data_IF_864169237698
#
_entry.id   IF_864169237698
#
_cell.length_a   1.000
_cell.length_b   1.000
_cell.length_c   1.000
_cell.angle_alpha   90.00
_cell.angle_beta   90.00
_cell.angle_gamma   90.00
#
_symmetry.space_group_name_H-M   'P 1'
#
loop_
_entity.id
_entity.type
_entity.pdbx_description
1 polymer ?
#
# COMPACT_ATOMS: atom_id res chain seq x y z
N UNK A 1 3.68 -24.96 -9.34
CA UNK A 1 2.00 -25.49 -10.48
C UNK A 1 1.40 -24.08 -10.89
N UNK A 2 1.41 -23.82 -11.78
CA UNK A 2 0.53 -22.71 -12.02
C UNK A 2 -0.79 -22.61 -11.65
N UNK A 3 -1.28 -21.72 -10.86
CA UNK A 3 -3.01 -22.06 -10.40
C UNK A 3 -3.52 -20.80 -10.50
N UNK A 4 -3.90 -20.07 -11.88
CA UNK A 4 -4.72 -19.22 -12.01
C UNK A 4 -6.03 -18.66 -10.88
N UNK A 5 -6.56 -19.88 -9.96
CA UNK A 5 -7.39 -19.79 -9.49
C UNK A 5 -6.70 -18.34 -8.10
N UNK A 6 -5.87 -18.08 -8.02
CA UNK A 6 -5.01 -17.26 -6.98
C UNK A 6 -5.67 -15.94 -7.51
N UNK A 7 -5.90 -15.85 -8.31
CA UNK A 7 -6.67 -14.68 -8.64
C UNK A 7 -7.90 -13.88 -8.74
N UNK A 8 -8.63 -14.85 -8.36
CA UNK A 8 -9.82 -15.00 -7.40
C UNK A 8 -9.16 -13.43 -6.23
N UNK A 9 -8.20 -14.07 -5.65
CA UNK A 9 -7.86 -13.20 -4.36
C UNK A 9 -7.82 -11.69 -4.74
N UNK A 10 -7.18 -11.16 -5.90
CA UNK A 10 -7.45 -10.02 -6.43
C UNK A 10 -8.86 -9.62 -6.44
N UNK A 11 -9.43 -9.93 -6.60
CA UNK A 11 -11.23 -9.55 -6.93
C UNK A 11 -11.28 -9.34 -5.44
N UNK A 12 -11.22 -10.21 -4.42
CA UNK A 12 -11.52 -10.59 -3.29
C UNK A 12 -10.68 -8.49 -2.59
N UNK A 13 -9.26 -8.72 -2.74
CA UNK A 13 -8.95 -7.92 -2.29
C UNK A 13 -9.13 -6.17 -2.57
N UNK A 14 -9.86 -6.24 -3.68
CA UNK A 14 -11.14 -4.83 -4.38
C UNK A 14 -11.76 -4.83 -4.07
N UNK A 15 -12.81 -5.57 -3.43
CA UNK A 15 -13.80 -5.66 -3.02
C UNK A 15 -13.83 -5.12 -1.43
N UNK A 16 -13.01 -6.10 -0.68
CA UNK A 16 -11.78 -5.42 0.80
C UNK A 16 -11.61 -4.29 0.79
N UNK A 17 -10.47 -3.79 -0.06
CA UNK A 17 -10.10 -2.21 0.07
C UNK A 17 -11.22 -1.10 -0.44
N UNK A 18 -11.72 -1.40 -1.41
CA UNK A 18 -13.23 -0.71 -1.62
C UNK A 18 -14.25 -0.39 -0.64
N UNK A 19 -14.43 -1.97 0.19
CA UNK A 19 -15.48 -1.49 0.89
C UNK A 19 -15.19 -1.23 1.96
N UNK A 20 -13.79 -1.20 2.67
CA UNK A 20 -13.16 -0.89 3.74
C UNK A 20 -13.04 1.00 3.71
N UNK A 21 -12.71 1.51 2.40
CA UNK A 21 -12.86 3.23 2.39
C UNK A 21 -14.31 3.56 2.03
N UNK A 22 -14.96 2.99 1.67
CA UNK A 22 -16.59 3.17 0.78
C UNK A 22 -17.31 3.61 2.36
N UNK A 23 -17.01 2.05 3.15
CA UNK A 23 -18.19 2.22 4.20
C UNK A 23 -17.67 2.99 5.32
N UNK A 24 -16.51 3.00 5.75
CA UNK A 24 -15.53 3.49 7.13
C UNK A 24 -15.18 4.52 6.60
N UNK A 25 -14.57 5.14 5.76
CA UNK A 25 -14.17 6.38 5.68
C UNK A 25 -15.23 7.40 4.71
N UNK A 26 -16.30 6.93 4.12
CA UNK A 26 -16.95 7.84 3.30
C UNK A 26 -17.94 7.58 3.97
N UNK A 27 -18.72 6.69 4.34
CA UNK A 27 -20.38 6.46 4.29
C UNK A 27 -20.85 6.88 6.05
N UNK A 28 -19.80 6.27 6.90
CA UNK A 28 -20.40 6.25 8.55
C UNK A 28 -19.52 7.91 8.77
N UNK A 29 -18.30 8.04 8.44
CA UNK A 29 -17.72 8.99 8.88
C UNK A 29 -17.04 9.10 10.27
N UNK A 30 -16.85 7.95 10.44
CA UNK A 30 -15.83 7.68 11.99
C UNK A 30 -14.20 8.46 12.24
N UNK A 31 -14.21 8.74 13.49
CA UNK A 31 -13.15 9.32 13.79
C UNK A 31 -11.89 8.91 13.33
N UNK A 32 -10.89 9.42 12.79
CA UNK A 32 -9.50 8.69 11.89
C UNK A 32 -8.52 8.09 12.22
N UNK A 33 -8.67 8.11 13.56
CA UNK A 33 -8.08 6.74 14.37
C UNK A 33 -8.95 5.65 14.53
N UNK A 34 -10.41 5.82 15.00
CA UNK A 34 -10.98 4.82 14.83
C UNK A 34 -11.41 3.81 13.71
N UNK A 35 -11.32 5.05 12.02
CA UNK A 35 -11.09 4.32 11.25
C UNK A 35 -10.31 4.02 10.96
N UNK A 36 -9.24 4.15 11.19
CA UNK A 36 -7.44 3.68 10.96
C UNK A 36 -7.35 2.09 11.75
N UNK A 37 -7.66 2.04 12.94
CA UNK A 37 -8.10 0.34 13.97
C UNK A 37 -8.97 -0.30 13.29
N UNK A 38 -10.25 -0.11 12.42
CA UNK A 38 -10.95 -0.92 12.16
C UNK A 38 -10.15 -1.55 10.48
N UNK A 39 -9.61 -0.58 9.56
CA UNK A 39 -9.10 -0.62 8.27
C UNK A 39 -8.01 -1.77 8.88
N UNK A 40 -7.14 -1.36 9.64
CA UNK A 40 -5.96 -2.31 10.13
C UNK A 40 -6.41 -3.50 10.18
N UNK A 41 -7.71 -3.84 10.84
CA UNK A 41 -7.99 -5.36 11.44
C UNK A 41 -8.85 -5.84 9.90
N UNK A 42 -9.40 -4.91 9.53
CA UNK A 42 -10.09 -5.84 7.96
C UNK A 42 -8.59 -6.70 7.09
N UNK A 43 -7.88 -5.59 7.17
CA UNK A 43 -6.45 -6.09 6.26
C UNK A 43 -5.74 -7.05 7.16
N UNK A 44 -5.57 -7.40 8.00
CA UNK A 44 -4.77 -7.89 8.56
C UNK A 44 -5.65 -9.70 8.55
N UNK A 45 -6.95 -9.11 8.83
CA UNK A 45 -7.75 -10.21 8.99
C UNK A 45 -7.57 -11.20 7.45
N UNK A 46 -7.71 -10.23 6.45
CA UNK A 46 -7.62 -10.39 5.16
C UNK A 46 -6.68 -11.21 4.42
N UNK A 47 -5.39 -10.56 4.74
CA UNK A 47 -3.89 -11.19 4.70
C UNK A 47 -3.98 -12.30 5.31
N UNK A 48 -4.15 -12.27 7.15
CA UNK A 48 -4.26 -14.23 7.72
C UNK A 48 -5.14 -15.04 7.15
N UNK A 49 -5.95 -14.67 6.76
CA UNK A 49 -7.29 -15.53 5.71
C UNK A 49 -6.22 -16.04 4.54
N UNK A 50 -5.92 -15.08 3.65
CA UNK A 50 -5.19 -15.59 2.76
C UNK A 50 -3.63 -16.55 2.82
N UNK A 51 -3.30 -15.64 3.45
CA UNK A 51 -2.05 -16.93 4.38
C UNK A 51 -2.36 -18.13 4.44
N UNK A 52 -3.27 -18.49 5.46
CA UNK A 52 -3.90 -19.68 5.89
C UNK A 52 -4.49 -20.58 4.95
N UNK A 53 -5.11 -19.89 4.26
CA UNK A 53 -5.71 -20.70 2.75
C UNK A 53 -5.09 -21.30 1.94
N UNK A 54 -3.83 -19.94 1.74
CA UNK A 54 -2.46 -20.86 0.51
C UNK A 54 -1.37 -21.00 0.72
N UNK A 55 -1.38 -21.73 2.21
CA UNK A 55 -0.41 -22.18 3.59
C UNK A 55 0.87 -21.42 2.42
N UNK A 56 1.16 -19.76 3.12
CA UNK A 56 2.55 -19.12 2.67
C UNK A 56 3.13 -19.23 3.56
N UNK A 57 4.23 -19.27 3.21
CA UNK A 57 5.39 -19.53 3.56
C UNK A 57 6.08 -17.84 4.42
N UNK A 58 5.39 -17.11 5.36
CA UNK A 58 6.15 -15.92 5.58
C UNK A 58 7.57 -15.81 5.68
N UNK A 59 8.25 -16.61 6.14
CA UNK A 59 9.91 -16.56 6.76
C UNK A 59 10.50 -17.02 5.36
N UNK A 60 10.45 -17.52 4.35
CA UNK A 60 10.68 -17.58 3.68
C UNK A 60 10.95 -16.64 2.81
N UNK A 61 9.34 -15.79 2.26
CA UNK A 61 9.68 -14.78 1.52
C UNK A 61 10.24 -13.47 2.33
N UNK A 62 9.86 -13.05 3.60
CA UNK A 62 10.52 -11.96 4.34
C UNK A 62 12.32 -12.35 4.40
N UNK A 63 12.81 -13.67 4.01
CA UNK A 63 14.31 -13.91 4.29
C UNK A 63 14.84 -13.57 2.44
N UNK A 64 14.00 -13.49 1.62
CA UNK A 64 14.83 -13.76 -0.06
C UNK A 64 14.88 -12.33 -0.07
N UNK A 65 16.19 -11.89 -0.17
CA UNK A 65 16.66 -10.91 -1.27
C UNK A 65 15.97 -9.58 -0.39
N UNK A 66 16.09 -9.44 0.96
CA UNK A 66 15.70 -9.02 2.49
C UNK A 66 16.59 -7.55 2.35
N UNK A 67 17.97 -7.61 1.65
CA UNK A 67 18.94 -6.87 1.74
C UNK A 67 18.50 -5.60 0.40
N UNK A 68 18.40 -6.12 -0.71
CA UNK A 68 17.61 -5.38 -1.62
C UNK A 68 16.39 -4.72 -1.30
N UNK A 69 15.69 -5.24 -1.08
CA UNK A 69 13.69 -4.49 -0.64
C UNK A 69 14.13 -3.58 0.24
N UNK A 70 15.25 -3.31 1.33
CA UNK A 70 15.67 -2.47 2.44
C UNK A 70 16.24 -1.03 1.60
N UNK A 71 17.38 -2.21 0.91
CA UNK A 71 18.18 -0.68 -0.35
C UNK A 71 17.30 -0.12 -1.06
N UNK A 72 16.27 -0.59 -1.70
CA UNK A 72 15.77 -0.22 -2.86
C UNK A 72 14.44 0.67 -1.90
N UNK A 73 14.02 0.16 -1.29
CA UNK A 73 13.16 0.77 -0.19
C UNK A 73 13.73 2.50 -0.07
N UNK A 74 14.80 2.37 0.64
CA UNK A 74 15.42 3.69 1.23
C UNK A 74 15.42 4.43 -0.25
N UNK A 75 15.86 4.54 -0.77
CA UNK A 75 16.11 5.02 -2.21
C UNK A 75 14.96 5.37 -2.80
N UNK A 76 14.13 4.54 -2.95
CA UNK A 76 12.47 5.20 -3.59
C UNK A 76 12.13 6.07 -2.07
N UNK A 77 11.91 5.51 -0.91
CA UNK A 77 11.87 6.14 -0.03
C UNK A 77 11.93 7.49 0.38
N UNK A 78 13.48 7.90 -0.27
CA UNK A 78 13.98 9.06 -0.14
C UNK A 78 13.15 10.36 -1.66
N UNK A 79 13.16 9.58 -2.78
CA UNK A 79 12.11 10.02 -3.88
C UNK A 79 11.08 10.70 -3.15
N UNK A 80 10.14 9.56 -2.87
CA UNK A 80 8.77 10.14 -1.91
C UNK A 80 8.78 11.05 -1.10
N UNK A 81 9.66 10.91 -0.12
CA UNK A 81 9.93 12.11 0.83
C UNK A 81 10.32 13.51 -0.27
N UNK A 82 10.98 13.61 -1.39
CA UNK A 82 11.27 15.16 -2.22
C UNK A 82 10.04 15.31 -2.66
N UNK A 83 9.03 13.97 -3.20
CA UNK A 83 7.96 14.35 -3.88
C UNK A 83 6.87 15.50 -2.32
N UNK A 84 6.70 14.51 -1.17
CA UNK A 84 6.39 15.66 -0.19
C UNK A 84 6.70 16.58 0.28
N UNK A 85 7.74 16.85 0.18
CA UNK A 85 8.47 17.94 0.55
C UNK A 85 8.23 19.59 -0.44
N UNK A 86 8.03 18.92 -1.93
CA UNK A 86 7.70 19.88 -3.12
C UNK A 86 6.60 20.45 -2.66
N UNK A 87 5.38 19.72 -2.00
CA UNK A 87 3.89 20.31 -1.56
C UNK A 87 4.05 21.44 -0.90
N UNK A 88 3.09 22.56 -0.73
CA UNK A 88 3.40 23.38 0.29
C UNK A 88 3.10 22.94 1.84
N UNK A 89 3.72 23.37 2.61
CA UNK A 89 4.04 23.17 4.10
C UNK A 89 2.63 23.76 4.36
N UNK A 90 1.71 23.15 5.02
CA UNK A 90 0.95 23.20 6.85
C UNK A 90 0.53 23.65 7.66
N UNK A 91 0.14 23.69 8.45
CA UNK A 91 0.12 24.13 10.09
C UNK A 91 0.36 22.69 10.53
N UNK A 92 1.52 22.92 11.48
CA UNK A 92 2.21 21.69 11.78
C UNK A 92 1.10 21.05 13.50
N UNK A 93 1.33 19.84 13.47
CA UNK A 93 1.09 19.10 15.09
C UNK A 93 2.58 19.18 15.64
N UNK A 94 2.72 19.64 16.61
CA UNK A 94 3.39 19.30 17.68
C UNK A 94 3.23 18.37 19.16
N UNK A 95 4.97 18.27 19.90
CA UNK A 95 4.39 17.55 20.81
C UNK A 95 3.88 16.02 21.01
N UNK A 96 3.41 15.37 22.01
CA UNK A 96 2.97 13.83 22.09
C UNK A 96 1.72 13.51 20.96
N UNK A 97 1.05 14.32 20.88
CA UNK A 97 0.14 14.19 19.50
C UNK A 97 0.86 13.91 18.25
N UNK A 98 1.89 14.92 17.97
CA UNK A 98 2.66 14.49 16.87
C UNK A 98 3.23 13.06 16.83
N UNK A 99 3.78 12.88 18.03
CA UNK A 99 4.02 11.33 17.90
C UNK A 99 3.47 10.00 17.85
N UNK A 100 2.22 10.08 18.59
CA UNK A 100 1.16 9.61 18.31
C UNK A 100 1.09 9.59 16.64
N UNK A 101 0.24 10.71 15.45
CA UNK A 101 0.76 10.41 14.40
C UNK A 101 1.68 9.82 13.52
N UNK A 102 2.66 10.09 13.88
CA UNK A 102 3.77 9.82 13.15
C UNK A 102 3.92 8.09 13.05
N UNK A 103 3.76 7.46 14.44
CA UNK A 103 3.61 6.22 14.48
C UNK A 103 1.94 5.61 14.09
N UNK A 104 0.88 6.16 14.75
CA UNK A 104 -0.34 5.72 14.08
C UNK A 104 -0.99 5.80 12.48
N UNK A 105 -0.63 7.34 11.93
CA UNK A 105 -0.88 7.11 10.69
C UNK A 105 0.35 6.95 9.71
N UNK A 106 1.50 7.55 10.39
CA UNK A 106 2.53 7.44 9.49
C UNK A 106 2.97 6.04 9.53
N UNK A 107 3.54 5.54 10.42
CA UNK A 107 4.24 4.11 9.99
C UNK A 107 3.02 3.07 10.38
N UNK A 108 2.14 2.97 10.98
CA UNK A 108 1.53 1.79 10.88
C UNK A 108 0.23 2.01 9.73
N UNK A 109 -0.18 3.17 9.55
CA UNK A 109 -1.54 3.04 8.43
C UNK A 109 -0.58 2.70 7.29
N UNK A 110 1.02 4.00 7.10
CA UNK A 110 1.10 3.81 5.45
C UNK A 110 2.00 2.31 5.69
N UNK A 111 2.15 1.58 6.46
CA UNK A 111 2.97 -0.07 6.31
C UNK A 111 1.84 -0.99 5.92
N UNK A 112 0.49 -1.10 6.44
CA UNK A 112 -0.76 -1.62 6.28
C UNK A 112 -1.29 -1.12 4.93
N UNK A 113 -1.34 -0.14 4.30
CA UNK A 113 -1.25 0.74 3.06
C UNK A 113 -0.82 -0.17 1.59
N UNK A 114 0.77 0.42 2.11
CA UNK A 114 2.04 -0.39 1.23
C UNK A 114 1.66 -2.16 0.94
N UNK A 115 1.45 -2.57 2.13
CA UNK A 115 1.15 -4.28 2.06
C UNK A 115 -0.44 -4.43 1.44
N UNK A 116 -1.07 -3.54 1.56
CA UNK A 116 -2.60 -4.22 0.72
C UNK A 116 -2.47 -3.85 -0.42
N UNK A 117 -1.81 -2.28 -0.99
CA UNK A 117 -1.84 -1.71 -2.77
C UNK A 117 -1.12 -2.34 -3.37
N UNK A 118 0.16 -2.69 -2.99
CA UNK A 118 1.20 -2.88 -3.58
C UNK A 118 2.23 -4.37 -3.29
N UNK A 119 1.88 -5.48 -1.71
CA UNK A 119 2.32 -6.41 -1.78
C UNK A 119 1.80 -7.68 -1.97
N UNK A 120 0.52 -7.24 -1.82
CA UNK A 120 -0.96 -8.45 -1.56
C UNK A 120 -0.65 -8.56 -3.61
N UNK A 121 -0.95 -7.76 -4.34
CA UNK A 121 -1.13 -8.13 -5.85
C UNK A 121 -0.04 -8.63 -6.18
N UNK A 122 1.43 -7.96 -6.50
CA UNK A 122 2.44 -8.52 -6.79
C UNK A 122 2.40 -9.94 -6.08
N UNK A 123 1.76 -10.10 -4.87
CA UNK A 123 2.07 -11.59 -4.49
C UNK A 123 1.23 -13.08 -4.61
N UNK A 124 0.09 -12.32 -4.60
CA UNK A 124 -1.25 -13.19 -5.83
C UNK A 124 -0.65 -13.54 -7.09
N UNK A 125 -0.44 -12.47 -7.84
CA UNK A 125 0.29 -13.12 -9.58
C UNK A 125 1.49 -13.62 -9.57
N UNK A 126 2.27 -13.50 -8.61
CA UNK A 126 3.59 -14.14 -8.53
C UNK A 126 3.15 -15.64 -8.47
N UNK A 127 2.80 -15.50 -7.45
CA UNK A 127 1.68 -17.14 -6.93
C UNK A 127 1.20 -17.71 -8.24
N UNK A 128 0.37 -17.08 -8.15
CA UNK A 128 -0.89 -17.88 -9.46
C UNK A 128 -0.10 -18.11 -10.19
N UNK A 129 0.95 -17.46 -11.26
CA UNK A 129 1.98 -18.26 -12.15
C UNK A 129 2.99 -19.07 -12.12
N UNK A 130 3.38 -19.02 -10.57
CA UNK A 130 4.89 -19.68 -10.22
C UNK A 130 6.23 -18.98 -10.64
N UNK A 131 6.23 -17.66 -10.84
CA UNK A 131 6.96 -16.53 -11.42
C UNK A 131 8.22 -16.61 -10.79
N UNK A 132 8.64 -17.43 -9.77
CA UNK A 132 10.18 -17.70 -9.56
C UNK A 132 11.15 -17.88 -10.09
N UNK A 133 10.60 -19.33 -10.89
CA UNK A 133 10.89 -20.02 -11.57
C UNK A 133 10.88 -19.89 -12.98
N UNK A 134 10.18 -18.82 -13.30
CA UNK A 134 10.83 -18.73 -15.29
C UNK A 134 11.53 -17.71 -15.42
N UNK A 135 11.76 -17.38 -16.51
CA UNK A 135 12.92 -17.17 -17.31
C UNK A 135 12.87 -15.30 -16.88
N UNK A 136 13.63 -14.65 -17.08
CA UNK A 136 13.72 -13.09 -17.12
C UNK A 136 12.88 -12.55 -17.64
N UNK A 137 12.49 -12.75 -18.58
CA UNK A 137 11.39 -12.29 -20.10
C UNK A 137 9.81 -11.73 -19.43
N UNK A 138 9.86 -13.49 -18.60
CA UNK A 138 8.01 -13.83 -18.31
C UNK A 138 8.46 -12.98 -16.97
N UNK A 139 9.56 -13.16 -16.06
CA UNK A 139 9.37 -12.08 -14.51
C UNK A 139 9.02 -10.76 -14.70
N UNK A 140 9.80 -9.84 -15.98
CA UNK A 140 9.25 -8.85 -16.56
C UNK A 140 8.00 -9.01 -17.07
N UNK A 141 7.44 -9.76 -17.83
CA UNK A 141 5.76 -9.52 -17.95
C UNK A 141 4.94 -9.80 -17.21
N UNK A 142 5.32 -10.63 -16.08
CA UNK A 142 4.21 -11.06 -14.85
C UNK A 142 4.94 -9.60 -14.07
N UNK A 143 5.88 -9.23 -13.90
CA UNK A 143 5.95 -7.55 -13.30
C UNK A 143 5.02 -6.67 -13.39
N UNK A 144 4.58 -6.94 -15.00
CA UNK A 144 3.78 -5.66 -15.54
C UNK A 144 2.66 -5.95 -15.08
N UNK A 145 1.81 -7.21 -15.13
CA UNK A 145 0.62 -7.82 -14.50
C UNK A 145 0.65 -7.41 -13.02
N UNK A 146 1.40 -7.70 -12.81
CA UNK A 146 1.47 -7.44 -10.85
C UNK A 146 1.26 -5.87 -10.79
N UNK A 147 1.83 -5.28 -11.22
CA UNK A 147 1.50 -3.69 -11.27
C UNK A 147 0.15 -3.37 -11.76
N UNK A 148 -0.50 -3.77 -13.03
CA UNK A 148 -1.14 -3.39 -13.57
C UNK A 148 -2.71 -3.36 -12.45
N UNK A 149 -2.20 -5.18 -11.61
CA UNK A 149 -3.23 -5.18 -10.54
C UNK A 149 -3.01 -4.33 -9.27
N UNK A 150 -1.83 -3.83 -9.02
CA UNK A 150 -1.74 -3.21 -8.16
C UNK A 150 -2.43 -1.65 -8.31
N UNK A 151 -2.50 -1.39 -9.51
CA UNK A 151 -3.22 -0.02 -10.24
C UNK A 151 -4.60 -0.28 -9.87
N UNK A 152 -5.27 -1.37 -10.14
CA UNK A 152 -6.58 -1.69 -10.33
C UNK A 152 -7.05 -1.90 -8.65
N UNK A 153 -6.19 -2.13 -7.60
CA UNK A 153 -6.26 -2.13 -6.25
C UNK A 153 -6.38 -0.62 -5.96
N UNK A 154 -5.22 0.10 -5.90
CA UNK A 154 -5.12 1.23 -5.66
C UNK A 154 -6.40 2.15 -5.90
N UNK A 155 -6.99 1.68 -7.42
CA UNK A 155 -7.96 2.74 -7.98
C UNK A 155 -9.12 2.20 -7.39
N UNK A 156 -9.32 1.51 -6.94
CA UNK A 156 -10.29 0.64 -6.29
C UNK A 156 -10.72 1.01 -4.54
N UNK A 157 -9.60 1.28 -4.36
CA UNK A 157 -9.43 1.77 -2.63
C UNK A 157 -9.95 3.20 -2.38
N UNK A 158 -8.79 3.73 -3.63
CA UNK A 158 -9.47 5.61 -3.28
C UNK A 158 -10.84 5.71 -3.89
N UNK A 159 -11.26 5.12 -4.85
CA UNK A 159 -12.76 5.16 -4.95
C UNK A 159 -13.77 5.04 -4.12
N UNK A 160 -13.34 4.46 -2.93
CA UNK A 160 -14.04 4.32 -1.91
C UNK A 160 -14.64 5.94 -1.12
N UNK A 161 -13.70 6.72 -1.11
CA UNK A 161 -13.55 7.93 -0.64
C UNK A 161 -14.33 8.73 -1.67
N UNK A 162 -15.00 10.10 -1.34
CA UNK A 162 -15.54 10.52 -2.20
C UNK A 162 -14.53 11.41 -2.49
N UNK A 163 -13.16 12.15 -1.78
CA UNK A 163 -12.05 12.86 -2.32
C UNK A 163 -11.55 12.63 -3.34
N UNK A 164 -11.04 11.02 -3.71
CA UNK A 164 -10.69 10.92 -5.16
C UNK A 164 -11.75 9.95 -6.09
N UNK A 165 -13.34 10.25 -6.37
CA UNK A 165 -13.78 10.24 -7.20
C UNK A 165 -13.90 11.87 -8.17
N UNK A 166 -12.41 12.04 -8.26
CA UNK A 166 -12.38 13.13 -9.43
C UNK A 166 -10.96 12.59 -10.55
N UNK A 167 -10.32 13.80 -11.15
CA UNK A 167 -9.10 13.78 -11.51
C UNK A 167 -7.82 13.42 -10.78
N UNK A 168 -8.49 13.69 -9.22
CA UNK A 168 -7.39 13.68 -8.21
C UNK A 168 -6.74 11.75 -7.73
N UNK A 169 -7.80 10.99 -8.29
CA UNK A 169 -7.45 9.46 -8.62
C UNK A 169 -5.55 9.39 -9.74
N UNK A 170 -5.41 10.22 -10.18
CA UNK A 170 -4.40 9.96 -10.76
C UNK A 170 -2.87 10.07 -9.76
N UNK A 171 -3.14 11.18 -8.75
CA UNK A 171 -2.04 10.46 -8.03
C UNK A 171 -1.73 9.98 -7.13
N UNK A 172 -2.42 9.36 -6.66
CA UNK A 172 -2.30 8.03 -5.90
C UNK A 172 -1.70 6.82 -6.93
N UNK A 173 -2.48 6.80 -8.00
CA UNK A 173 -1.39 5.98 -8.92
C UNK A 173 -0.25 6.38 -9.50
N UNK A 174 0.03 7.08 -9.86
CA UNK A 174 1.75 8.10 -9.55
C UNK A 174 2.55 7.49 -8.59
N UNK A 175 2.04 7.60 -7.42
CA UNK A 175 2.49 7.65 -6.12
C UNK A 175 2.71 5.63 -6.10
N UNK A 176 1.92 5.23 -6.24
CA UNK A 176 1.64 3.81 -5.84
C UNK A 176 2.29 3.15 -7.03
N UNK A 177 3.11 3.34 -7.99
CA UNK A 177 3.69 3.13 -9.19
C UNK A 177 4.91 3.07 -8.77
N UNK A 178 5.45 4.30 -7.68
CA UNK A 178 6.74 4.68 -7.28
C UNK A 178 7.07 3.76 -6.22
N UNK A 179 6.02 3.25 -5.42
CA UNK A 179 6.01 2.65 -4.13
C UNK A 179 6.15 1.03 -4.05
N UNK A 180 5.51 0.78 -5.47
CA UNK A 180 5.73 -0.58 -5.87
C UNK A 180 7.14 -0.85 -6.33
N UNK A 181 8.04 -0.15 -6.91
CA UNK A 181 8.94 -0.53 -7.70
C UNK A 181 9.96 -1.64 -6.27
N UNK A 182 10.24 -1.02 -5.35
CA UNK A 182 11.09 -1.92 -4.34
C UNK A 182 10.73 -3.31 -4.37
N UNK A 183 9.33 -3.61 -4.23
CA UNK A 183 9.03 -4.81 -4.23
C UNK A 183 8.76 -5.52 -5.61
N UNK A 184 8.78 -5.17 -6.52
CA UNK A 184 8.37 -5.79 -7.94
C UNK A 184 9.96 -5.94 -8.47
N UNK A 185 11.18 -5.01 -8.22
CA UNK A 185 12.43 -5.18 -8.25
C UNK A 185 12.74 -6.57 -7.73
N UNK A 186 12.73 -6.14 -6.16
CA UNK A 186 13.90 -6.65 -5.43
C UNK A 186 13.19 -8.47 -5.45
N UNK A 187 11.77 -8.57 -5.99
CA UNK A 187 11.16 -9.83 -5.13
C UNK A 187 11.19 -9.81 -4.13
N UNK A 188 10.38 -9.15 -3.04
CA UNK A 188 10.77 -9.19 -1.81
C UNK A 188 9.45 -7.91 -0.71
N UNK A 189 8.35 -8.67 -0.07
CA UNK A 189 7.62 -7.68 0.33
C UNK A 189 7.87 -6.26 1.31
N UNK A 190 9.30 -6.01 1.80
CA UNK A 190 9.42 -5.01 2.86
C UNK A 190 9.46 -3.52 2.04
N UNK A 191 10.16 -3.61 1.05
CA UNK A 191 10.72 -2.21 0.05
C UNK A 191 9.38 -1.66 -0.03
N UNK A 192 8.58 -1.83 -0.48
CA UNK A 192 6.98 -1.32 -0.79
C UNK A 192 6.08 -0.81 0.47
N UNK A 193 5.70 -1.47 1.95
CA UNK A 193 5.43 -1.25 3.34
C UNK A 193 6.45 0.09 3.45
N UNK A 194 7.41 -0.12 3.52
CA UNK A 194 8.87 0.57 3.83
C UNK A 194 8.70 2.33 2.86
N UNK A 195 8.37 2.21 1.76
CA UNK A 195 8.34 3.62 1.22
C UNK A 195 7.05 4.07 1.52
N UNK A 196 6.26 3.36 1.37
CA UNK A 196 4.64 4.17 1.88
C UNK A 196 4.70 4.56 2.94
N UNK A 197 5.22 4.05 4.25
CA UNK A 197 5.35 4.29 5.76
C UNK A 197 6.16 5.90 5.56
N UNK A 198 7.44 5.94 4.87
CA UNK A 198 8.32 6.86 4.86
C UNK A 198 7.28 8.22 4.41
N UNK A 199 6.93 8.22 3.05
CA UNK A 199 6.07 8.82 2.49
C UNK A 199 5.13 9.65 3.43
N UNK A 200 4.31 9.04 3.97
CA UNK A 200 3.08 9.01 5.14
C UNK A 200 3.83 10.20 6.51
N UNK A 201 4.62 9.19 6.66
CA UNK A 201 5.80 10.15 8.34
C UNK A 201 6.12 11.40 7.82
N UNK A 202 6.56 11.73 6.58
CA UNK A 202 6.72 12.89 5.99
C UNK A 202 5.94 13.76 6.01
N UNK A 203 4.68 13.41 5.34
CA UNK A 203 3.12 14.09 4.78
C UNK A 203 3.12 14.93 6.13
N UNK A 204 2.78 13.73 7.24
CA UNK A 204 2.55 14.55 8.62
C UNK A 204 3.51 15.54 9.30
N UNK A 205 4.46 15.30 9.20
CA UNK A 205 5.51 16.12 9.68
C UNK A 205 5.58 17.44 8.62
N UNK A 206 5.63 17.50 7.42
CA UNK A 206 5.80 18.63 6.20
C UNK A 206 4.51 19.11 5.92
N UNK A 207 3.24 18.50 5.56
CA UNK A 207 1.59 18.81 5.41
C UNK A 207 0.75 18.19 5.90
N UNK A 208 0.39 18.31 6.67
CA UNK A 208 -0.48 16.96 7.77
C UNK A 208 -1.78 17.43 7.09
N UNK A 209 -2.06 18.64 6.65
CA UNK A 209 -3.52 19.07 6.26
C UNK A 209 -3.68 19.26 4.66
N UNK A 210 -2.66 18.59 3.77
CA UNK A 210 -3.05 18.40 2.53
C UNK A 210 -4.24 17.62 2.08
N UNK A 211 -4.74 17.65 0.90
CA UNK A 211 -6.14 16.75 0.63
C UNK A 211 -5.55 15.73 -0.67
N UNK A 212 -4.02 15.16 -0.39
CA UNK A 212 -3.17 14.29 -1.00
C UNK A 212 -2.96 13.23 -0.63
N UNK A 213 -2.65 13.36 0.60
CA UNK A 213 -2.07 12.17 1.79
C UNK A 213 -3.05 12.20 2.83
N UNK A 214 -2.80 10.98 3.24
CA UNK A 214 -3.72 10.36 4.18
C UNK A 214 -5.42 10.19 4.67
N UNK A 215 -6.30 9.95 3.14
CA UNK A 215 -7.24 10.10 3.27
C UNK A 215 -7.98 8.63 4.70
N UNK A 216 -9.34 9.41 5.07
CA UNK A 216 -10.06 10.12 4.56
C UNK A 216 -9.53 11.60 4.74
N UNK A 217 -9.94 12.62 4.02
CA UNK A 217 -10.05 14.23 4.03
C UNK A 217 -11.00 14.94 4.93
N UNK A 218 -11.14 15.37 6.21
CA UNK A 218 -12.53 16.02 6.44
C UNK A 218 -12.51 16.94 6.60
N UNK A 219 -13.12 17.78 6.20
CA UNK A 219 -13.69 19.13 7.12
C UNK A 219 -14.08 19.25 8.52
#
# INVERSE_FOLDING_TARGET
>A
MNNPGHLKWILLGVLVGFGASFVFGDLITLPLDLYYLIYFGIVVAFFTIYIKKTQLNLKEWFSRRWVWGILLGLVFGALMVQNVLSRPVTEKFTGPYLAWLIFWRGLIYGAIDGLLLSVFPWMVTWRAFDVEKKPLGKKIAFGFLAWFFILVLTTAYHLGYADFRSKKMIEPNIGNTIISVPTLVSGNPIGSPMVHAIMHITAIIHSPKTELFLPPHRK
#
